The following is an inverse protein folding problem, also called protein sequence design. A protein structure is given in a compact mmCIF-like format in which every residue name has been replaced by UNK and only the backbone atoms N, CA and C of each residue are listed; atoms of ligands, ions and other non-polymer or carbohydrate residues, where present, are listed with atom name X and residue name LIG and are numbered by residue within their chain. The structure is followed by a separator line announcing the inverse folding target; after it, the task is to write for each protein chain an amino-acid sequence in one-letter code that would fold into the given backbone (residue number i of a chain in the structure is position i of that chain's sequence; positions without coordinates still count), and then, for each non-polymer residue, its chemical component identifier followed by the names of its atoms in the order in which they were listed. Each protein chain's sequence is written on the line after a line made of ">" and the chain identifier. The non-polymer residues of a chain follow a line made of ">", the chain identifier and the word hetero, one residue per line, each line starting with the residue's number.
data_IF_391487207064
#
_entry.id   IF_391487207064
#
_cell.length_a   1.000
_cell.length_b   1.000
_cell.length_c   1.000
_cell.angle_alpha   90.00
_cell.angle_beta   90.00
_cell.angle_gamma   90.00
#
_symmetry.space_group_name_H-M   'P 1'
#
loop_
_entity.id
_entity.type
_entity.pdbx_description
1 polymer ?
#
# COMPACT_ATOMS: atom_id res chain seq x y z
N UNK A 1 -0.02 -14.08 7.89
CA UNK A 1 1.63 -13.63 7.55
C UNK A 1 2.42 -13.61 8.44
N UNK A 2 3.37 -12.87 7.94
CA UNK A 2 5.01 -13.22 8.49
C UNK A 2 5.36 -11.90 9.10
N UNK A 3 6.33 -11.92 10.00
CA UNK A 3 7.12 -10.51 10.36
C UNK A 3 8.01 -9.94 9.18
N UNK A 4 8.54 -11.28 8.57
CA UNK A 4 9.54 -11.07 7.39
C UNK A 4 8.54 -9.93 6.16
N UNK A 5 7.48 -10.53 6.17
CA UNK A 5 6.43 -9.72 4.64
C UNK A 5 6.18 -8.18 5.23
N UNK A 6 6.43 -7.67 6.64
CA UNK A 6 6.20 -6.29 7.17
C UNK A 6 7.48 -5.48 7.40
N UNK A 7 6.88 -4.29 6.74
CA UNK A 7 7.98 -3.23 7.29
C UNK A 7 7.54 -2.19 7.92
N UNK A 8 8.28 -1.48 8.59
CA UNK A 8 7.60 -0.21 9.42
C UNK A 8 7.28 1.03 8.75
N UNK A 9 6.11 0.71 8.85
CA UNK A 9 5.02 2.25 8.09
C UNK A 9 4.45 1.72 7.12
N UNK A 10 4.03 -0.09 7.14
CA UNK A 10 2.89 -0.72 6.92
C UNK A 10 1.78 -0.64 7.29
N UNK A 11 0.59 -0.69 6.53
CA UNK A 11 -0.46 -0.35 6.76
C UNK A 11 -1.74 -1.66 6.69
N UNK A 12 -1.79 -2.03 8.27
CA UNK A 12 -2.49 -3.21 8.73
C UNK A 12 -3.96 -2.71 9.33
N UNK A 13 -4.35 -4.24 9.83
CA UNK A 13 -5.73 -3.74 10.63
C UNK A 13 -6.14 -5.53 11.30
N UNK A 14 -6.78 -5.03 12.20
CA UNK A 14 -6.96 -6.34 13.29
C UNK A 14 -7.72 -7.18 12.81
N UNK A 15 -7.60 -8.42 13.15
CA UNK A 15 -8.28 -9.73 12.59
C UNK A 15 -10.17 -9.49 13.16
N UNK A 16 -10.13 -9.30 14.59
CA UNK A 16 -11.23 -8.79 15.10
C UNK A 16 -11.61 -7.81 14.79
N UNK A 17 -12.67 -8.17 13.35
CA UNK A 17 -13.49 -6.92 12.48
C UNK A 17 -14.49 -6.23 13.79
N UNK A 18 -14.65 -6.79 15.09
CA UNK A 18 -15.68 -6.37 16.07
C UNK A 18 -14.94 -4.90 16.81
N UNK A 19 -13.31 -5.35 17.39
CA UNK A 19 -12.38 -4.49 18.04
C UNK A 19 -12.68 -2.90 18.12
N UNK A 20 -13.22 -2.13 18.89
CA UNK A 20 -13.23 -1.33 19.06
C UNK A 20 -11.97 0.27 18.47
N UNK A 21 -11.37 -0.53 18.67
CA UNK A 21 -9.82 0.01 17.98
C UNK A 21 -9.84 -0.72 16.62
N UNK A 22 -11.04 -1.00 16.14
CA UNK A 22 -11.25 -0.87 14.33
C UNK A 22 -10.65 0.33 13.34
N UNK A 23 -9.38 -0.12 13.15
CA UNK A 23 -9.02 0.87 11.98
C UNK A 23 -7.49 0.52 11.30
N UNK A 24 -7.34 1.47 10.29
CA UNK A 24 -5.97 1.48 10.19
C UNK A 24 -4.73 1.61 11.01
N UNK A 25 -4.02 0.62 11.14
CA UNK A 25 -2.85 0.60 11.98
C UNK A 25 -1.14 0.83 10.98
N UNK A 26 -0.72 1.41 11.93
CA UNK A 26 0.48 1.76 11.16
C UNK A 26 1.57 0.93 12.20
N UNK A 27 2.31 0.26 11.31
CA UNK A 27 2.89 -0.41 12.16
C UNK A 27 4.43 0.12 12.25
N UNK A 28 5.23 0.58 13.94
CA UNK A 28 5.78 1.21 13.99
C UNK A 28 7.38 0.66 14.55
N UNK A 29 6.68 -0.48 15.16
CA UNK A 29 7.89 -1.78 15.47
C UNK A 29 7.73 -3.04 15.22
N UNK A 30 9.16 -3.33 15.06
CA UNK A 30 8.96 -5.40 14.95
C UNK A 30 10.39 -5.90 15.90
N UNK A 31 9.67 -6.73 16.49
CA UNK A 31 10.40 -7.02 17.48
C UNK A 31 10.98 -8.62 17.17
N UNK A 32 11.50 -9.59 18.08
CA UNK A 32 12.48 -10.40 17.52
C UNK A 32 11.77 -11.67 17.97
N UNK A 33 10.28 -11.81 18.67
CA UNK A 33 9.22 -12.56 19.13
C UNK A 33 8.12 -12.49 18.36
N UNK A 34 8.12 -12.17 17.16
CA UNK A 34 7.08 -11.99 16.66
C UNK A 34 5.82 -10.95 17.35
N UNK A 35 6.04 -10.10 18.47
CA UNK A 35 5.55 -9.09 18.34
C UNK A 35 5.79 -7.93 17.72
N UNK A 36 4.59 -7.33 17.42
CA UNK A 36 4.88 -5.78 16.90
C UNK A 36 4.32 -4.43 17.63
N UNK A 37 4.50 -3.17 17.37
CA UNK A 37 4.19 -2.50 17.66
C UNK A 37 3.32 -1.42 16.98
N UNK A 38 1.86 -1.24 17.15
CA UNK A 38 1.06 -0.51 16.09
C UNK A 38 0.53 0.64 16.47
N UNK A 39 0.50 1.55 16.04
CA UNK A 39 -0.77 2.97 15.85
C UNK A 39 -1.75 3.38 15.20
N UNK A 40 -2.45 3.73 15.94
CA UNK A 40 -4.07 4.13 14.81
C UNK A 40 -4.34 6.08 15.42
N UNK A 41 -5.21 6.28 14.52
CA UNK A 41 -6.12 7.40 15.73
C UNK A 41 -7.28 6.88 15.41
N UNK A 42 -7.74 7.64 16.48
CA UNK A 42 -9.22 7.44 16.97
C UNK A 42 -9.93 8.43 15.96
N UNK A 43 -11.27 8.33 16.15
CA UNK A 43 -12.23 9.45 15.54
C UNK A 43 -12.16 10.77 15.98
N UNK A 44 -12.02 11.00 17.23
CA UNK A 44 -11.31 12.48 18.04
C UNK A 44 -10.44 13.25 17.25
N UNK A 45 -9.46 12.39 16.53
CA UNK A 45 -8.32 12.82 16.05
C UNK A 45 -6.95 12.64 17.44
N UNK A 46 -7.33 12.12 18.69
CA UNK A 46 -6.18 11.38 19.05
C UNK A 46 -5.36 10.45 18.67
N UNK A 47 -4.29 10.33 18.98
CA UNK A 47 -3.00 8.66 18.57
C UNK A 47 -3.30 7.84 19.79
N UNK A 48 -3.09 6.70 19.32
CA UNK A 48 -2.73 5.77 20.64
C UNK A 48 -2.38 4.80 19.98
N UNK A 49 -1.28 3.62 20.62
CA UNK A 49 -0.52 2.93 20.26
C UNK A 49 -0.56 1.62 21.41
N UNK A 50 -0.16 0.37 20.58
CA UNK A 50 -0.04 -0.39 21.56
C UNK A 50 0.71 -1.79 20.89
N UNK A 51 1.62 -2.81 22.01
CA UNK A 51 2.22 -4.24 21.29
C UNK A 51 1.51 -4.98 21.33
N UNK A 52 1.43 -5.54 20.25
CA UNK A 52 0.35 -7.08 20.06
C UNK A 52 1.54 -8.19 19.37
N UNK A 53 0.66 -9.09 19.50
CA UNK A 53 1.12 -10.34 18.80
C UNK A 53 0.83 -10.50 17.07
N UNK A 54 1.96 -10.34 16.40
CA UNK A 54 1.22 -10.63 14.82
C UNK A 54 0.24 -11.63 14.29
N UNK A 55 0.12 -12.37 14.99
CA UNK A 55 -1.30 -13.42 15.13
C UNK A 55 -2.78 -12.56 14.76
N UNK A 56 -2.65 -11.22 15.99
CA UNK A 56 -4.12 -10.79 15.83
C UNK A 56 -4.01 -9.68 14.72
N UNK A 57 -3.23 -9.67 13.67
CA UNK A 57 -3.62 -8.30 12.88
C UNK A 57 -3.32 -9.03 10.93
N UNK A 58 -4.16 -8.53 10.29
CA UNK A 58 -3.98 -8.94 9.06
C UNK A 58 -3.69 -7.83 7.62
N UNK A 59 -3.88 -8.40 6.87
CA UNK A 59 -3.22 -7.58 5.42
C UNK A 59 -4.86 -6.89 5.22
N UNK A 60 -4.70 -5.29 4.82
CA UNK A 60 -6.04 -4.94 4.42
C UNK A 60 -6.24 -5.38 2.89
N UNK A 61 -7.25 -5.49 2.29
CA UNK A 61 -7.26 -5.40 0.60
C UNK A 61 -7.35 -4.11 -0.10
N UNK A 62 -6.60 -4.37 -1.01
CA UNK A 62 -6.44 -3.08 -1.85
C UNK A 62 -7.53 -2.72 -2.56
N UNK A 63 -8.06 -1.74 -2.15
CA UNK A 63 -9.30 -1.03 -3.19
C UNK A 63 -8.86 0.10 -3.93
N UNK A 64 -10.12 0.49 -4.71
CA UNK A 64 -10.26 1.43 -5.67
C UNK A 64 -9.99 3.24 -4.61
N UNK A 65 -10.48 2.81 -3.46
CA UNK A 65 -10.36 4.22 -1.82
C UNK A 65 -8.78 4.11 -2.02
N UNK A 66 -8.44 2.68 -1.98
CA UNK A 66 -6.99 3.19 -1.20
C UNK A 66 -5.56 3.87 -2.53
N UNK A 67 -6.21 2.92 -3.37
CA UNK A 67 -5.11 3.58 -4.56
C UNK A 67 -5.46 5.19 -4.93
N UNK A 68 -6.60 5.26 -4.61
CA UNK A 68 -6.76 6.98 -5.02
C UNK A 68 -6.40 7.63 -3.88
N UNK A 69 -6.46 7.18 -2.45
CA UNK A 69 -5.52 7.91 -1.48
C UNK A 69 -4.15 7.72 -1.62
N UNK A 70 -3.64 6.66 -2.31
CA UNK A 70 -2.14 7.04 -3.02
C UNK A 70 -1.57 7.62 -3.81
N UNK A 71 -2.44 8.30 -4.36
CA UNK A 71 -2.66 8.93 -5.44
C UNK A 71 -2.50 8.38 -7.01
N UNK A 72 -2.63 6.84 -6.85
CA UNK A 72 -2.77 6.36 -8.24
C UNK A 72 -4.24 6.80 -9.38
N UNK A 73 -4.08 7.01 -10.77
CA UNK A 73 -4.99 7.82 -11.28
C UNK A 73 -5.29 6.42 -11.77
N UNK A 74 -6.63 6.29 -12.31
CA UNK A 74 -7.58 5.39 -13.04
C UNK A 74 -7.44 5.72 -14.79
N UNK A 75 -7.25 4.94 -15.57
CA UNK A 75 -7.06 5.18 -17.16
C UNK A 75 -8.31 4.27 -17.72
N UNK A 76 -8.43 4.80 -18.75
CA UNK A 76 -9.27 4.38 -19.41
C UNK A 76 -10.10 2.91 -19.90
N UNK A 77 -8.98 1.99 -19.45
CA UNK A 77 -9.19 0.54 -19.36
C UNK A 77 -9.91 0.05 -17.76
N UNK A 78 -9.26 0.98 -17.06
CA UNK A 78 -9.82 0.34 -15.75
C UNK A 78 -8.86 0.16 -14.46
N UNK A 79 -7.69 0.20 -15.63
CA UNK A 79 -6.39 0.05 -14.44
C UNK A 79 -6.27 1.10 -13.72
N UNK A 80 -4.93 1.29 -12.96
CA UNK A 80 -4.56 2.38 -12.39
C UNK A 80 -3.27 2.36 -12.21
N UNK A 81 -2.65 3.84 -11.77
CA UNK A 81 -0.97 3.48 -12.29
C UNK A 81 -0.75 5.09 -11.67
N UNK A 82 0.08 4.98 -11.20
CA UNK A 82 1.19 6.20 -10.53
C UNK A 82 2.51 6.52 -11.52
N UNK A 83 3.18 7.99 -11.26
CA UNK A 83 3.97 8.35 -12.16
C UNK A 83 5.34 8.45 -11.35
N UNK A 84 6.46 7.92 -11.85
CA UNK A 84 7.20 7.71 -11.00
C UNK A 84 8.62 8.36 -11.72
N UNK A 85 8.44 9.23 -12.91
CA UNK A 85 8.82 10.31 -13.70
C UNK A 85 9.13 9.75 -14.65
N UNK A 86 10.73 8.84 -14.68
CA UNK A 86 11.02 8.13 -15.63
C UNK A 86 10.38 6.77 -16.01
N UNK A 87 10.04 6.21 -14.87
CA UNK A 87 8.75 4.96 -15.07
C UNK A 87 7.35 5.38 -14.47
N UNK A 88 6.65 4.43 -15.04
CA UNK A 88 5.54 4.12 -13.90
C UNK A 88 4.83 2.90 -13.56
N UNK A 89 4.26 3.19 -12.32
CA UNK A 89 3.36 1.23 -11.50
C UNK A 89 2.31 1.43 -12.37
N UNK A 90 1.92 0.51 -13.03
CA UNK A 90 0.36 0.13 -13.12
C UNK A 90 -0.02 -1.53 -12.27
N UNK A 91 -1.23 -1.01 -11.94
CA UNK A 91 -1.87 -2.42 -11.70
C UNK A 91 -3.37 -2.25 -12.26
N UNK A 92 -3.13 -3.66 -12.63
CA UNK A 92 -4.03 -4.18 -12.93
C UNK A 92 -5.36 -5.31 -12.41
N UNK A 93 -6.16 -5.15 -11.66
CA UNK A 93 -7.14 -6.24 -11.12
C UNK A 93 -7.51 -7.50 -12.13
N UNK A 94 -7.30 -8.23 -11.67
CA UNK A 94 -8.17 -9.41 -11.94
C UNK A 94 -8.57 -11.00 -11.14
N UNK A 95 -9.90 -10.51 -11.13
CA UNK A 95 -10.15 -11.46 -9.47
C UNK A 95 -10.17 -10.63 -8.77
N UNK A 96 -9.59 -11.43 -7.59
CA UNK A 96 -9.06 -10.82 -6.32
C UNK A 96 -7.79 -10.23 -6.45
N UNK A 97 -7.18 -10.34 -7.05
CA UNK A 97 -5.53 -10.30 -7.39
C UNK A 97 -5.13 -8.88 -8.32
N UNK A 98 -4.23 -8.19 -7.54
CA UNK A 98 -3.87 -7.02 -8.96
C UNK A 98 -2.56 -7.61 -8.97
N UNK A 99 -2.24 -7.33 -10.15
CA UNK A 99 -0.89 -7.82 -11.41
C UNK A 99 -0.32 -6.43 -11.59
N UNK A 100 0.85 -6.63 -10.59
CA UNK A 100 1.41 -4.97 -11.04
C UNK A 100 2.52 -4.95 -12.29
N UNK A 101 2.67 -3.94 -12.69
CA UNK A 101 3.22 -3.99 -13.98
C UNK A 101 4.58 -2.45 -13.75
N UNK A 102 5.50 -2.91 -14.32
CA UNK A 102 6.69 -1.46 -13.91
C UNK A 102 6.90 -1.49 -15.35
N UNK A 103 6.95 -0.07 -15.78
CA UNK A 103 7.03 0.21 -16.96
C UNK A 103 7.91 1.58 -17.36
N UNK A 104 8.58 1.47 -18.17
CA UNK A 104 9.67 2.87 -18.54
C UNK A 104 9.13 3.57 -19.53
N UNK A 105 9.07 4.66 -19.37
CA UNK A 105 8.30 5.80 -20.27
C UNK A 105 9.33 6.05 -21.26
N UNK A 106 9.27 5.88 -22.42
CA UNK A 106 10.19 5.44 -23.54
C UNK A 106 10.76 7.37 -24.24
N UNK A 107 12.26 7.46 -23.79
CA UNK A 107 12.33 8.59 -24.05
C UNK A 107 11.76 9.47 -25.61
N UNK A 108 12.29 8.52 -26.58
CA UNK A 108 11.79 9.10 -27.81
C UNK A 108 10.31 8.14 -28.69
N UNK A 109 9.88 8.50 -29.28
CA UNK A 109 9.05 8.46 -29.77
C UNK A 109 8.24 6.57 -30.44
N UNK A 110 9.68 6.72 -31.44
CA UNK A 110 9.55 5.63 -31.95
C UNK A 110 10.51 3.73 -30.94
N UNK A 111 10.77 4.46 -29.54
CA UNK A 111 11.48 3.12 -28.79
C UNK A 111 10.18 2.33 -28.50
N UNK A 112 10.32 1.60 -28.36
CA UNK A 112 9.08 0.29 -27.39
C UNK A 112 9.57 1.12 -26.11
N UNK A 113 8.27 0.58 -25.20
CA UNK A 113 8.04 0.72 -23.60
C UNK A 113 8.74 -0.86 -23.10
N UNK A 114 9.11 -0.50 -21.79
CA UNK A 114 9.96 -1.69 -21.43
C UNK A 114 9.09 -1.76 -20.38
N UNK A 115 8.89 -3.22 -20.50
CA UNK A 115 7.72 -3.53 -18.80
C UNK A 115 8.10 -4.55 -18.00
N UNK A 116 8.01 -4.36 -16.98
CA UNK A 116 8.10 -5.80 -16.12
C UNK A 116 7.22 -5.98 -15.41
N UNK A 117 6.91 -7.57 -15.90
CA UNK A 117 5.69 -7.76 -14.61
C UNK A 117 6.29 -8.51 -13.55
N UNK A 118 5.60 -7.94 -12.28
CA UNK A 118 5.89 -8.41 -10.80
C UNK A 118 4.64 -9.69 -10.28
N UNK A 119 4.87 -10.75 -9.17
CA UNK A 119 4.31 -11.14 -8.41
C UNK A 119 2.84 -10.46 -8.47
N UNK A 120 1.34 -11.16 -8.45
CA UNK A 120 0.36 -10.50 -7.80
C UNK A 120 0.56 -10.23 -6.18
N UNK A 121 0.42 -9.08 -6.03
CA UNK A 121 -0.38 -8.86 -4.88
C UNK A 121 -1.89 -8.70 -4.41
N UNK A 122 -2.07 -8.62 -3.38
CA UNK A 122 -3.66 -8.74 -2.55
C UNK A 122 -3.52 -7.61 -1.64
N UNK A 123 -2.78 -7.45 -0.59
CA UNK A 123 -3.08 -6.48 0.12
C UNK A 123 -2.01 -5.30 0.39
N UNK A 124 -2.95 -4.09 1.10
CA UNK A 124 -1.97 -2.76 0.70
C UNK A 124 -0.69 -2.63 1.07
N UNK A 125 0.01 -3.48 2.39
CA UNK A 125 0.74 -3.67 2.52
C UNK A 125 2.29 -4.28 1.67
N UNK A 126 1.62 -5.29 0.58
CA UNK A 126 1.94 -5.87 -0.27
C UNK A 126 2.61 -4.31 -1.36
N UNK A 127 1.91 -3.53 -1.47
CA UNK A 127 2.13 -2.11 -2.36
C UNK A 127 2.68 -1.45 -2.15
N UNK A 128 2.83 -1.43 -0.74
CA UNK A 128 3.74 -0.50 0.10
C UNK A 128 5.16 -0.50 -0.54
N UNK A 129 5.51 -1.87 0.00
CA UNK A 129 6.43 -2.96 0.03
C UNK A 129 7.50 -3.18 -1.36
N UNK A 130 6.45 -3.35 -2.05
CA UNK A 130 6.63 -3.02 -3.99
C UNK A 130 6.94 -1.72 -4.04
N UNK A 131 6.29 -0.56 -4.20
CA UNK A 131 6.74 0.30 -4.41
C UNK A 131 7.99 0.80 -3.79
N UNK A 132 8.13 0.93 -2.73
CA UNK A 132 9.40 1.41 -1.55
C UNK A 132 10.82 0.26 -2.69
N UNK A 133 10.48 -1.01 -3.00
CA UNK A 133 11.63 -2.02 -3.92
C UNK A 133 11.77 -1.17 -5.18
N UNK A 134 11.15 -0.66 -5.81
CA UNK A 134 11.09 -0.33 -7.07
C UNK A 134 11.68 1.62 -7.02
N UNK A 135 11.06 2.21 -6.24
CA UNK A 135 11.12 3.36 -6.09
C UNK A 135 12.13 4.26 -5.08
N UNK A 136 12.29 3.29 -4.13
CA UNK A 136 13.26 3.66 -2.97
C UNK A 136 12.69 4.95 -2.03
N UNK A 137 11.36 5.15 -1.53
CA UNK A 137 10.33 5.92 -1.15
C UNK A 137 9.76 5.47 -0.74
N UNK A 138 8.95 5.88 0.31
CA UNK A 138 7.87 5.07 1.08
C UNK A 138 6.24 5.71 0.04
N UNK A 139 5.46 4.97 -0.38
CA UNK A 139 4.40 4.77 -1.01
C UNK A 139 3.21 6.03 0.14
N UNK A 140 3.16 7.03 -0.11
CA UNK A 140 2.52 7.91 0.96
C UNK A 140 0.76 8.20 0.52
N UNK A 141 0.12 8.65 1.40
CA UNK A 141 -1.07 9.15 1.30
C UNK A 141 -1.28 10.44 0.89
N UNK A 142 -1.35 10.92 -0.14
CA UNK A 142 -2.07 12.50 -0.59
C UNK A 142 -2.82 12.89 -0.11
N UNK A 143 -2.78 14.18 1.17
CA UNK A 143 -3.50 14.28 1.94
C UNK A 143 -3.42 15.45 1.46
N UNK A 144 -4.98 16.42 1.45
CA UNK A 144 -5.06 18.15 1.60
C UNK A 144 -5.63 18.22 -0.09
N UNK A 145 -5.40 17.26 -0.84
CA UNK A 145 -5.48 17.85 -2.33
C UNK A 145 -7.14 17.67 -2.54
N UNK A 146 -7.59 16.73 -1.66
CA UNK A 146 -9.56 16.67 -1.82
C UNK A 146 -10.23 18.09 -0.62
N UNK A 147 -9.04 18.38 0.16
CA UNK A 147 -9.76 19.42 1.30
C UNK A 147 -9.75 20.77 0.51
N UNK A 148 -8.74 21.12 -0.68
CA UNK A 148 -8.40 22.04 -1.09
C UNK A 148 -9.79 22.45 -1.89
N UNK A 149 -10.34 21.56 -1.97
CA UNK A 149 -11.25 21.36 -3.54
C UNK A 149 -12.85 21.67 -3.05
#
# INVERSE_FOLDING_TARGET
>A
MKAKDLRIGNYVTWIDEDDPRNAVLTLVGIYLNDAIWVEWTWEDGSNDNTDCDLETIKGMPITEEWLSKFGFKKDNNGNYWIDLQTHYLELMLSGDYWYPVYAQVPEMSHEEEQRVSTNRIEFVHELQNLFFAINGAELEIKQGVSDCS
#
